data_IF_299034255960
#
_entry.id   IF_299034255960
#
_cell.length_a   1.000
_cell.length_b   1.000
_cell.length_c   1.000
_cell.angle_alpha   90.00
_cell.angle_beta   90.00
_cell.angle_gamma   90.00
#
_symmetry.space_group_name_H-M   'P 1'
#
loop_
_entity.id
_entity.type
_entity.pdbx_description
1 polymer ?
#
# COMPACT_ATOMS: atom_id res chain seq x y z
N UNK A 1 40.62 -18.50 -15.94
CA UNK A 1 42.00 -17.47 -15.27
C UNK A 1 43.27 -17.00 -16.99
N UNK A 2 42.65 -16.00 -16.92
CA UNK A 2 43.71 -15.39 -18.47
C UNK A 2 44.76 -14.69 -17.79
N UNK A 3 46.10 -15.82 -18.05
CA UNK A 3 47.10 -14.92 -16.70
C UNK A 3 47.24 -13.85 -17.48
N UNK A 4 47.91 -12.77 -16.66
CA UNK A 4 47.92 -11.04 -16.63
C UNK A 4 49.51 -10.81 -17.18
N UNK A 5 49.45 -10.39 -18.32
CA UNK A 5 50.77 -10.12 -18.39
C UNK A 5 50.43 -8.59 -18.95
N UNK A 6 52.47 -8.13 -19.01
CA UNK A 6 52.75 -6.65 -18.93
C UNK A 6 52.24 -6.51 -20.26
N UNK A 7 51.40 -5.34 -20.43
CA UNK A 7 50.80 -4.92 -21.98
C UNK A 7 49.56 -5.49 -22.71
N UNK A 8 49.05 -6.40 -21.34
CA UNK A 8 47.60 -7.18 -21.92
C UNK A 8 46.55 -6.55 -21.63
N UNK A 9 45.62 -6.34 -22.65
CA UNK A 9 44.57 -5.35 -22.50
C UNK A 9 44.14 -4.99 -21.20
N UNK A 10 43.43 -4.42 -20.68
CA UNK A 10 43.04 -4.42 -19.02
C UNK A 10 41.80 -4.75 -19.08
N UNK A 11 41.12 -5.20 -19.62
CA UNK A 11 39.62 -6.34 -19.12
C UNK A 11 39.16 -6.96 -20.74
N UNK A 12 39.61 -8.00 -20.70
CA UNK A 12 39.12 -8.61 -22.03
C UNK A 12 37.58 -9.32 -22.19
N UNK A 13 37.27 -9.14 -20.70
CA UNK A 13 35.86 -9.50 -20.35
C UNK A 13 35.24 -8.35 -20.68
N UNK A 14 35.05 -7.52 -20.24
CA UNK A 14 34.54 -6.46 -20.25
C UNK A 14 33.92 -6.01 -21.72
N UNK A 15 35.88 -6.21 -22.59
CA UNK A 15 35.11 -5.44 -24.07
C UNK A 15 34.57 -6.66 -24.76
N UNK A 16 34.10 -7.70 -24.23
CA UNK A 16 33.34 -8.87 -24.40
C UNK A 16 31.75 -8.72 -24.23
N UNK A 17 31.52 -8.40 -23.27
CA UNK A 17 30.46 -7.56 -22.69
C UNK A 17 29.93 -6.65 -23.40
N UNK A 18 30.54 -5.15 -23.59
CA UNK A 18 30.43 -4.59 -24.41
C UNK A 18 29.96 -4.84 -25.85
N UNK A 19 30.90 -5.54 -26.46
CA UNK A 19 30.44 -6.23 -27.92
C UNK A 19 29.25 -7.04 -27.97
N UNK A 20 29.05 -8.07 -26.79
CA UNK A 20 27.62 -9.04 -26.95
C UNK A 20 26.54 -7.92 -26.95
N UNK A 21 26.84 -6.70 -25.36
CA UNK A 21 25.15 -5.92 -25.69
C UNK A 21 25.31 -5.08 -27.07
N UNK A 22 26.48 -4.79 -27.02
CA UNK A 22 25.82 -3.81 -28.70
C UNK A 22 25.16 -4.67 -30.25
N UNK A 23 26.20 -5.78 -30.25
CA UNK A 23 25.55 -6.89 -30.99
C UNK A 23 24.46 -7.66 -31.02
N UNK A 24 23.75 -8.18 -30.00
CA UNK A 24 22.69 -8.73 -29.57
C UNK A 24 21.80 -7.88 -29.10
N UNK A 25 22.22 -6.62 -28.45
CA UNK A 25 21.17 -5.65 -28.59
C UNK A 25 20.18 -4.86 -29.70
N UNK A 26 20.94 -5.22 -30.83
CA UNK A 26 19.91 -4.78 -32.04
C UNK A 26 18.62 -5.54 -31.73
N UNK A 27 19.22 -6.87 -31.91
CA UNK A 27 17.61 -7.87 -32.08
C UNK A 27 17.18 -8.56 -30.28
N UNK A 28 17.62 -8.51 -29.79
CA UNK A 28 17.52 -8.94 -28.34
C UNK A 28 17.47 -8.23 -27.12
N UNK A 29 16.71 -8.67 -26.22
CA UNK A 29 16.80 -8.08 -25.03
C UNK A 29 18.11 -8.49 -24.44
N UNK A 30 19.23 -8.26 -24.15
CA UNK A 30 20.39 -8.94 -22.98
C UNK A 30 19.59 -9.16 -21.63
N UNK A 31 19.27 -10.45 -21.15
CA UNK A 31 19.09 -10.78 -19.47
C UNK A 31 19.66 -10.83 -18.58
N UNK A 32 20.49 -11.45 -19.29
CA UNK A 32 21.98 -11.09 -18.26
C UNK A 32 23.45 -12.40 -19.13
N UNK A 33 24.19 -11.84 -19.11
CA UNK A 33 25.67 -12.28 -19.18
C UNK A 33 26.46 -12.83 -17.70
N UNK A 34 26.92 -14.23 -17.57
CA UNK A 34 27.24 -14.65 -16.66
C UNK A 34 28.39 -15.42 -16.97
N UNK A 35 29.48 -14.47 -16.69
CA UNK A 35 30.88 -15.39 -16.95
C UNK A 35 30.96 -16.40 -15.53
N UNK A 36 31.67 -17.09 -16.14
CA UNK A 36 32.23 -17.91 -15.56
C UNK A 36 33.53 -18.28 -14.48
N UNK A 37 33.18 -18.22 -13.04
CA UNK A 37 34.56 -18.55 -12.62
C UNK A 37 35.89 -19.48 -12.80
N UNK A 38 36.65 -19.27 -12.22
CA UNK A 38 37.75 -20.02 -12.65
C UNK A 38 37.75 -21.98 -12.19
N UNK A 39 37.01 -22.13 -11.37
CA UNK A 39 36.17 -23.62 -11.28
C UNK A 39 35.86 -24.61 -12.29
N UNK A 40 35.79 -23.67 -13.56
CA UNK A 40 35.18 -24.28 -14.33
C UNK A 40 36.28 -25.13 -14.96
N UNK A 41 35.51 -26.70 -15.47
CA UNK A 41 36.33 -27.95 -15.96
C UNK A 41 35.94 -27.71 -17.41
N UNK A 42 37.38 -27.51 -18.26
CA UNK A 42 37.35 -27.76 -19.38
C UNK A 42 37.02 -29.50 -20.13
N UNK A 43 36.02 -29.47 -20.87
CA UNK A 43 35.08 -30.66 -21.72
C UNK A 43 35.92 -31.21 -23.01
N UNK A 44 36.02 -31.94 -23.38
CA UNK A 44 36.88 -32.73 -24.30
C UNK A 44 35.34 -32.70 -25.42
N UNK A 45 36.00 -31.73 -27.05
CA UNK A 45 34.58 -31.25 -27.88
C UNK A 45 35.22 -32.22 -29.10
N UNK A 46 34.65 -32.80 -29.75
CA UNK A 46 34.65 -33.75 -31.19
C UNK A 46 35.53 -34.24 -31.45
N UNK A 47 36.80 -34.34 -31.04
CA UNK A 47 37.80 -34.84 -31.77
C UNK A 47 39.49 -35.01 -30.08
N UNK A 48 39.69 -35.80 -30.13
CA UNK A 48 41.05 -35.94 -29.51
C UNK A 48 41.98 -34.74 -29.35
N UNK A 49 42.26 -34.92 -28.21
CA UNK A 49 43.36 -33.51 -27.77
C UNK A 49 42.57 -31.99 -27.82
N UNK A 50 41.56 -31.94 -28.37
CA UNK A 50 40.38 -30.95 -28.60
C UNK A 50 39.55 -30.47 -26.95
N UNK A 51 39.87 -29.79 -26.11
CA UNK A 51 39.03 -29.29 -25.53
C UNK A 51 38.05 -27.73 -25.26
N UNK A 52 37.35 -27.56 -24.92
CA UNK A 52 36.59 -26.03 -24.68
C UNK A 52 36.02 -26.17 -23.11
N UNK A 53 36.24 -24.38 -23.08
CA UNK A 53 36.31 -24.32 -21.81
C UNK A 53 34.89 -23.21 -21.97
N UNK A 54 33.26 -23.20 -21.47
CA UNK A 54 32.86 -22.12 -21.82
C UNK A 54 33.42 -21.11 -21.00
N UNK A 55 32.91 -19.95 -21.42
CA UNK A 55 33.28 -18.65 -20.97
C UNK A 55 32.28 -17.43 -20.15
N UNK A 56 31.47 -17.42 -20.97
CA UNK A 56 29.90 -16.92 -19.95
C UNK A 56 28.38 -17.90 -20.96
N UNK A 57 27.91 -17.78 -20.36
CA UNK A 57 26.30 -17.93 -20.39
C UNK A 57 25.16 -17.06 -20.80
N UNK A 58 24.98 -16.71 -21.36
CA UNK A 58 24.39 -15.42 -22.19
C UNK A 58 22.92 -16.06 -22.16
N UNK A 59 21.67 -15.11 -21.79
CA UNK A 59 20.69 -15.26 -21.72
C UNK A 59 19.89 -14.20 -22.61
N UNK A 60 19.06 -14.19 -23.46
CA UNK A 60 18.38 -13.84 -24.68
C UNK A 60 17.17 -13.62 -24.27
N UNK A 61 16.39 -12.99 -25.11
CA UNK A 61 14.78 -12.49 -24.80
C UNK A 61 14.50 -11.75 -26.59
N UNK A 62 14.48 -12.52 -27.52
CA UNK A 62 14.46 -11.74 -28.60
C UNK A 62 13.34 -10.69 -28.65
N UNK A 63 13.13 -9.66 -29.11
CA UNK A 63 12.31 -8.84 -29.08
C UNK A 63 11.02 -8.88 -30.01
N UNK A 64 11.00 -9.21 -31.00
CA UNK A 64 10.27 -9.61 -31.54
C UNK A 64 9.63 -11.20 -32.13
N UNK A 65 9.14 -11.35 -33.08
CA UNK A 65 9.20 -12.37 -33.97
C UNK A 65 9.74 -12.85 -34.92
N UNK A 66 10.16 -11.27 -35.78
CA UNK A 66 10.87 -11.28 -36.78
C UNK A 66 12.44 -11.97 -36.84
N UNK A 67 12.48 -12.08 -35.30
CA UNK A 67 14.18 -12.14 -35.21
C UNK A 67 14.27 -13.86 -35.73
N UNK A 68 15.09 -13.72 -36.97
CA UNK A 68 15.32 -15.36 -37.50
C UNK A 68 17.01 -15.06 -37.16
N UNK A 69 17.60 -14.82 -36.68
CA UNK A 69 19.30 -15.02 -36.56
C UNK A 69 19.91 -14.47 -35.05
N UNK A 70 20.97 -15.12 -34.84
CA UNK A 70 21.99 -14.17 -34.17
C UNK A 70 22.67 -14.18 -34.68
N UNK A 71 23.43 -12.85 -34.49
CA UNK A 71 24.46 -12.45 -35.61
C UNK A 71 25.83 -13.19 -35.34
N UNK A 72 26.70 -12.70 -35.96
CA UNK A 72 28.13 -13.00 -35.68
C UNK A 72 28.80 -12.69 -34.80
N UNK A 73 29.36 -12.70 -33.98
CA UNK A 73 29.92 -12.88 -33.18
C UNK A 73 31.76 -12.56 -33.15
N UNK A 74 32.59 -11.46 -32.37
CA UNK A 74 33.73 -11.46 -32.75
C UNK A 74 34.33 -11.22 -31.47
N UNK A 75 35.57 -11.93 -31.08
CA UNK A 75 36.29 -11.67 -29.97
C UNK A 75 37.66 -11.80 -30.37
N UNK A 76 38.45 -10.75 -29.66
CA UNK A 76 40.22 -10.95 -30.02
C UNK A 76 40.63 -11.69 -29.03
N UNK A 77 41.55 -12.87 -29.10
CA UNK A 77 42.23 -13.62 -28.03
C UNK A 77 43.94 -13.19 -28.13
N UNK A 78 44.53 -13.15 -27.05
CA UNK A 78 45.60 -12.58 -26.83
C UNK A 78 46.52 -13.87 -26.20
N UNK A 79 47.24 -13.63 -26.85
CA UNK A 79 48.70 -14.48 -26.62
C UNK A 79 49.37 -13.75 -26.38
N UNK A 80 50.78 -15.10 -25.43
CA UNK A 80 51.83 -14.15 -25.63
C UNK A 80 52.40 -15.40 -26.05
N UNK A 81 53.53 -15.19 -27.37
CA UNK A 81 54.44 -16.58 -27.76
C UNK A 81 56.23 -16.03 -27.10
N UNK A 82 56.66 -17.15 -27.54
CA UNK A 82 57.96 -16.59 -27.68
C UNK A 82 58.71 -15.43 -28.79
N UNK A 83 57.82 -14.87 -29.37
CA UNK A 83 58.36 -14.02 -30.41
C UNK A 83 57.54 -12.61 -29.62
N UNK A 84 56.86 -12.83 -28.62
CA UNK A 84 55.92 -11.17 -28.40
C UNK A 84 54.58 -11.99 -27.94
N UNK A 85 53.91 -10.44 -27.66
CA UNK A 85 52.29 -10.51 -28.14
C UNK A 85 51.49 -11.10 -29.04
N UNK A 86 50.81 -11.65 -29.67
CA UNK A 86 50.23 -11.87 -31.08
C UNK A 86 48.19 -11.89 -30.82
N UNK A 87 47.56 -10.87 -31.01
CA UNK A 87 46.59 -10.85 -31.35
C UNK A 87 45.70 -11.74 -32.55
N UNK A 88 44.89 -12.83 -32.07
CA UNK A 88 44.42 -13.53 -32.71
C UNK A 88 42.06 -13.46 -32.98
N UNK A 89 41.75 -12.85 -33.70
CA UNK A 89 40.68 -12.60 -34.10
C UNK A 89 40.04 -13.45 -34.26
N UNK A 90 38.74 -14.21 -33.35
CA UNK A 90 37.99 -15.21 -33.66
C UNK A 90 36.80 -14.68 -34.14
N UNK A 91 36.38 -15.15 -34.68
CA UNK A 91 34.46 -15.26 -34.92
C UNK A 91 33.98 -16.26 -34.97
N UNK A 92 32.42 -16.27 -34.38
CA UNK A 92 31.27 -17.20 -34.58
C UNK A 92 30.33 -17.65 -36.07
N UNK A 93 29.82 -18.11 -36.46
CA UNK A 93 29.00 -18.10 -37.66
C UNK A 93 27.49 -17.79 -37.24
N UNK A 94 27.29 -17.14 -37.83
CA UNK A 94 25.83 -16.47 -37.75
C UNK A 94 24.41 -18.11 -37.76
N UNK A 95 23.89 -17.98 -36.71
CA UNK A 95 22.97 -19.19 -35.96
C UNK A 95 21.55 -18.75 -36.62
N UNK A 96 21.13 -19.74 -36.92
CA UNK A 96 19.42 -19.45 -37.62
C UNK A 96 18.37 -19.66 -36.05
N UNK A 97 17.71 -18.99 -36.12
CA UNK A 97 16.33 -19.11 -34.79
C UNK A 97 15.68 -18.55 -35.38
N UNK A 98 14.07 -19.63 -34.73
CA UNK A 98 12.66 -19.36 -34.91
C UNK A 98 12.67 -18.77 -33.07
N UNK A 99 12.23 -17.73 -33.73
CA UNK A 99 11.30 -16.79 -32.31
C UNK A 99 9.81 -16.50 -32.52
N UNK A 100 9.11 -17.12 -33.64
CA UNK A 100 7.68 -17.13 -33.84
C UNK A 100 6.65 -17.89 -32.58
N UNK A 101 7.78 -19.31 -32.42
CA UNK A 101 6.45 -19.46 -31.33
C UNK A 101 6.30 -19.15 -29.98
N UNK A 102 4.80 -18.77 -29.56
CA UNK A 102 4.66 -18.45 -28.19
C UNK A 102 5.07 -19.64 -27.28
N UNK A 103 5.07 -20.21 -28.02
CA UNK A 103 5.60 -21.53 -26.30
C UNK A 103 6.59 -22.53 -26.88
N UNK A 104 7.95 -22.45 -26.30
CA UNK A 104 8.86 -22.99 -26.60
C UNK A 104 8.99 -24.07 -26.53
N UNK A 105 9.54 -25.65 -26.98
CA UNK A 105 9.50 -26.41 -26.37
C UNK A 105 10.50 -26.17 -24.93
N UNK A 106 9.96 -27.34 -23.96
CA UNK A 106 10.21 -27.67 -22.58
C UNK A 106 11.85 -27.71 -22.53
N UNK A 107 12.70 -26.73 -21.95
CA UNK A 107 13.80 -27.65 -21.88
C UNK A 107 14.29 -28.27 -20.88
N UNK A 108 15.15 -29.31 -20.96
CA UNK A 108 15.90 -30.23 -19.98
C UNK A 108 16.00 -29.17 -18.41
N UNK A 109 15.55 -29.65 -17.10
CA UNK A 109 15.64 -29.49 -16.10
C UNK A 109 16.08 -30.73 -15.27
N UNK A 110 17.24 -29.92 -14.08
CA UNK A 110 17.55 -31.09 -13.31
C UNK A 110 17.76 -30.65 -11.78
N UNK A 111 17.61 -31.08 -11.05
CA UNK A 111 17.76 -31.25 -9.41
C UNK A 111 16.71 -30.05 -8.89
N UNK A 112 15.50 -29.56 -9.82
CA UNK A 112 14.88 -28.51 -9.34
C UNK A 112 14.22 -28.44 -7.76
N UNK A 113 14.61 -27.13 -7.37
CA UNK A 113 14.08 -27.39 -6.07
C UNK A 113 13.10 -26.26 -5.82
N UNK A 114 12.22 -26.08 -5.29
CA UNK A 114 11.17 -24.91 -5.17
C UNK A 114 11.06 -24.90 -3.45
N UNK A 115 10.84 -23.32 -2.91
CA UNK A 115 10.58 -23.00 -2.05
C UNK A 115 9.28 -22.18 -1.98
N UNK A 116 8.17 -22.10 -0.91
CA UNK A 116 7.00 -21.49 -1.12
C UNK A 116 7.29 -20.59 0.58
N UNK A 117 7.16 -19.79 0.54
CA UNK A 117 7.24 -18.98 1.63
C UNK A 117 5.83 -17.73 1.59
N UNK A 118 4.95 -18.04 2.73
CA UNK A 118 3.75 -17.43 3.05
C UNK A 118 4.46 -16.44 4.10
N UNK A 119 4.07 -15.15 3.59
CA UNK A 119 4.03 -13.98 4.23
C UNK A 119 2.03 -13.78 4.48
N UNK A 120 2.09 -13.89 5.95
CA UNK A 120 0.62 -13.52 6.49
C UNK A 120 0.63 -12.21 7.23
N UNK A 121 1.34 -11.32 7.15
CA UNK A 121 1.40 -10.18 7.96
C UNK A 121 0.31 -9.35 6.79
N UNK A 122 -0.50 -8.72 7.29
CA UNK A 122 -1.72 -7.99 6.43
C UNK A 122 -1.38 -6.01 6.83
N UNK A 123 -1.36 -5.59 5.76
CA UNK A 123 -1.06 -3.84 5.86
C UNK A 123 -2.77 -3.33 5.73
N UNK A 124 -2.88 -2.44 6.88
CA UNK A 124 -3.62 -1.75 6.91
C UNK A 124 -5.05 -1.35 6.12
N UNK A 125 -3.97 -0.71 4.90
CA UNK A 125 -4.49 -0.54 3.86
C UNK A 125 -5.19 -1.77 2.90
N UNK A 126 -4.44 -2.99 2.97
CA UNK A 126 -4.68 -4.22 2.19
C UNK A 126 -4.76 -5.84 2.85
N UNK A 127 -5.69 -6.36 3.19
CA UNK A 127 -5.99 -7.61 3.54
C UNK A 127 -5.80 -8.66 2.44
N UNK A 128 -4.66 -8.11 1.86
CA UNK A 128 -4.07 -9.54 0.98
C UNK A 128 -2.58 -10.23 1.95
N UNK A 129 -2.98 -11.78 1.49
CA UNK A 129 -1.57 -12.73 1.83
C UNK A 129 -0.60 -12.07 0.87
N UNK A 130 0.84 -12.58 1.37
CA UNK A 130 1.63 -12.74 -0.32
C UNK A 130 2.62 -13.95 -0.19
N UNK A 131 2.09 -14.78 -1.03
CA UNK A 131 3.58 -15.95 -1.36
C UNK A 131 4.47 -15.45 -2.20
N UNK A 132 5.70 -16.07 -1.79
CA UNK A 132 6.57 -16.05 -2.60
C UNK A 132 7.22 -17.24 -2.65
N UNK A 133 7.11 -18.04 -4.67
CA UNK A 133 7.18 -18.82 -4.93
C UNK A 133 8.94 -18.53 -5.22
N UNK A 134 9.78 -19.36 -4.74
CA UNK A 134 11.48 -19.03 -5.08
C UNK A 134 11.69 -20.40 -5.56
N UNK A 135 12.05 -20.62 -7.31
CA UNK A 135 12.39 -22.12 -8.03
C UNK A 135 14.07 -21.68 -7.87
N UNK A 136 14.89 -23.14 -7.56
CA UNK A 136 16.46 -23.09 -8.05
C UNK A 136 16.45 -24.15 -8.77
N UNK A 137 17.32 -24.45 -10.04
CA UNK A 137 16.99 -25.84 -10.83
C UNK A 137 18.99 -25.16 -11.74
N UNK A 138 19.31 -26.83 -12.32
CA UNK A 138 19.90 -26.99 -13.30
C UNK A 138 19.37 -26.88 -14.50
N UNK A 139 19.68 -26.10 -15.15
CA UNK A 139 19.34 -25.44 -16.75
C UNK A 139 18.47 -24.41 -16.37
N UNK A 140 17.19 -24.06 -16.84
CA UNK A 140 16.53 -22.86 -17.22
C UNK A 140 15.04 -22.88 -16.49
N UNK A 141 14.70 -22.27 -15.25
CA UNK A 141 13.86 -22.47 -14.69
C UNK A 141 12.88 -21.80 -15.59
N UNK A 142 11.75 -23.24 -15.09
CA UNK A 142 10.44 -22.99 -15.78
C UNK A 142 9.24 -22.11 -15.53
N UNK A 143 8.57 -21.70 -16.72
CA UNK A 143 7.36 -20.99 -15.82
C UNK A 143 6.52 -21.40 -14.65
N UNK A 144 5.77 -20.37 -13.69
CA UNK A 144 5.46 -20.97 -12.47
C UNK A 144 4.40 -21.98 -12.72
N UNK A 145 3.70 -21.49 -13.60
CA UNK A 145 1.87 -22.90 -14.12
C UNK A 145 2.71 -24.25 -13.96
N UNK A 146 3.94 -24.50 -14.25
CA UNK A 146 4.70 -25.71 -14.96
C UNK A 146 5.44 -26.24 -13.20
N UNK A 147 5.68 -25.56 -12.60
CA UNK A 147 5.64 -25.44 -10.79
C UNK A 147 5.13 -26.37 -10.36
N UNK A 148 3.94 -25.31 -10.49
CA UNK A 148 2.80 -25.77 -9.10
C UNK A 148 1.48 -26.03 -9.84
N UNK A 149 0.69 -26.14 -9.39
CA UNK A 149 -0.89 -26.10 -9.50
C UNK A 149 -1.71 -24.86 -8.59
N UNK A 150 -1.90 -23.53 -9.53
CA UNK A 150 -2.17 -22.47 -8.94
C UNK A 150 -3.79 -22.28 -8.61
N UNK A 151 -4.01 -23.19 -8.25
CA UNK A 151 -6.00 -23.50 -7.45
C UNK A 151 -5.93 -23.94 -6.05
N UNK A 152 -5.30 -23.13 -5.60
CA UNK A 152 -5.29 -22.42 -4.05
C UNK A 152 -6.45 -22.49 -3.35
N UNK A 153 -6.63 -23.41 -2.34
CA UNK A 153 -7.60 -23.78 -1.32
C UNK A 153 -8.46 -22.40 -1.54
N UNK A 154 -9.41 -22.00 -0.99
CA UNK A 154 -10.17 -20.68 -0.18
C UNK A 154 -9.36 -19.22 -0.90
N UNK A 155 -8.33 -18.89 -1.93
CA UNK A 155 -8.00 -18.31 -2.27
C UNK A 155 -7.77 -17.84 -3.77
N UNK A 156 -7.70 -16.75 -4.49
CA UNK A 156 -7.76 -16.17 -5.70
C UNK A 156 -6.12 -15.55 -5.56
N UNK A 157 -5.75 -15.48 -6.69
CA UNK A 157 -4.66 -15.07 -7.04
C UNK A 157 -4.42 -13.67 -7.87
N UNK A 158 -5.21 -12.18 -6.50
CA UNK A 158 -4.96 -11.05 -7.22
C UNK A 158 -3.82 -10.67 -8.16
N UNK A 159 -2.43 -11.00 -8.12
CA UNK A 159 -1.24 -10.46 -8.82
C UNK A 159 -0.90 -11.19 -8.63
N UNK A 160 0.23 -11.62 -10.16
CA UNK A 160 1.65 -11.87 -9.87
C UNK A 160 2.38 -11.64 -10.58
N UNK A 161 3.69 -11.34 -9.73
CA UNK A 161 4.89 -10.50 -10.04
C UNK A 161 5.99 -11.09 -10.25
N UNK A 162 5.99 -11.74 -11.40
CA UNK A 162 7.51 -12.71 -11.76
C UNK A 162 8.43 -11.60 -11.88
N UNK A 163 9.69 -11.87 -10.89
CA UNK A 163 10.37 -11.24 -10.88
C UNK A 163 11.84 -11.72 -11.80
N UNK A 164 11.61 -12.51 -12.65
CA UNK A 164 12.58 -12.46 -14.27
C UNK A 164 13.35 -14.26 -13.54
N UNK A 165 13.70 -14.58 -14.75
CA UNK A 165 14.89 -15.63 -14.51
C UNK A 165 16.53 -15.02 -14.45
N UNK A 166 17.19 -15.59 -13.41
CA UNK A 166 18.38 -14.83 -13.47
C UNK A 166 19.32 -16.30 -13.64
N UNK A 167 20.69 -16.06 -14.12
CA UNK A 167 22.02 -17.01 -14.14
C UNK A 167 22.91 -16.82 -12.61
N UNK A 168 22.33 -17.28 -11.80
CA UNK A 168 23.14 -17.46 -10.45
C UNK A 168 25.00 -17.96 -10.87
N UNK A 169 25.12 -18.88 -11.36
CA UNK A 169 26.15 -19.51 -12.06
C UNK A 169 25.97 -20.48 -13.00
N UNK A 170 27.28 -20.66 -13.74
CA UNK A 170 27.03 -22.41 -14.42
C UNK A 170 28.26 -23.29 -14.07
N UNK A 171 27.68 -24.33 -13.79
CA UNK A 171 28.55 -25.56 -13.65
C UNK A 171 28.71 -26.12 -15.08
N UNK A 172 30.16 -26.77 -15.35
CA UNK A 172 30.78 -27.55 -16.36
C UNK A 172 31.25 -28.64 -15.50
N UNK A 173 30.31 -29.92 -15.97
CA UNK A 173 30.91 -30.74 -16.16
C UNK A 173 31.81 -31.80 -17.37
N UNK A 174 32.33 -32.75 -17.41
CA UNK A 174 33.02 -33.59 -18.41
C UNK A 174 31.63 -33.88 -19.72
N UNK A 175 30.59 -33.64 -19.26
CA UNK A 175 29.38 -34.27 -20.35
C UNK A 175 28.80 -32.88 -20.73
N UNK A 176 28.38 -32.20 -19.97
CA UNK A 176 27.27 -31.16 -20.17
C UNK A 176 27.85 -29.85 -19.26
N UNK A 177 27.52 -28.34 -19.88
CA UNK A 177 27.28 -27.45 -19.15
C UNK A 177 26.03 -26.52 -19.21
N UNK A 178 25.66 -26.82 -17.66
CA UNK A 178 24.42 -26.40 -17.15
C UNK A 178 24.48 -24.78 -16.73
N UNK A 179 23.51 -23.85 -16.72
CA UNK A 179 22.97 -22.75 -16.13
C UNK A 179 22.65 -23.13 -14.62
N UNK A 180 22.82 -22.67 -13.42
CA UNK A 180 22.30 -22.86 -12.12
C UNK A 180 21.29 -21.29 -12.24
N UNK A 181 20.12 -21.28 -12.31
CA UNK A 181 19.09 -20.61 -12.43
C UNK A 181 18.43 -20.31 -11.45
N UNK A 182 17.61 -18.65 -11.22
CA UNK A 182 16.64 -19.20 -10.16
C UNK A 182 15.65 -18.23 -10.70
N UNK A 183 14.60 -18.44 -10.29
CA UNK A 183 13.30 -17.41 -10.34
C UNK A 183 12.49 -17.37 -9.17
N UNK A 184 11.96 -15.98 -8.97
CA UNK A 184 10.86 -15.66 -8.06
C UNK A 184 10.17 -15.14 -8.48
N UNK A 185 8.76 -15.31 -7.82
CA UNK A 185 7.52 -15.27 -8.03
C UNK A 185 7.04 -14.77 -6.48
N UNK A 186 6.19 -13.07 -6.84
CA UNK A 186 5.55 -13.11 -5.96
C UNK A 186 3.79 -12.88 -6.36
N UNK A 187 3.35 -13.59 -5.24
CA UNK A 187 2.11 -13.76 -5.82
C UNK A 187 0.84 -13.04 -4.15
N UNK A 188 0.25 -12.34 -4.99
CA UNK A 188 -0.94 -11.40 -3.87
C UNK A 188 -2.09 -12.18 -4.02
N UNK A 189 -2.24 -12.94 -2.65
CA UNK A 189 -3.54 -13.62 -2.42
C UNK A 189 -4.76 -13.04 -1.90
N UNK A 190 -6.38 -13.55 -2.20
CA UNK A 190 -7.10 -12.25 -1.65
C UNK A 190 -8.82 -13.68 -1.26
N UNK A 191 -8.65 -13.62 -0.34
CA UNK A 191 -9.75 -14.33 0.03
C UNK A 191 -11.00 -14.66 -0.74
N UNK A 192 -11.41 -15.95 -1.40
CA UNK A 192 -12.65 -15.71 -1.97
C UNK A 192 -14.23 -15.58 -1.66
N UNK A 193 -15.05 -14.75 -2.15
CA UNK A 193 -15.83 -13.55 -1.25
C UNK A 193 -16.78 -15.14 -0.95
N UNK A 194 -17.13 -16.56 -1.46
CA UNK A 194 -17.89 -17.81 -1.45
C UNK A 194 -17.39 -18.24 -0.38
N UNK A 195 -16.21 -18.37 0.05
CA UNK A 195 -15.37 -19.30 1.05
C UNK A 195 -15.52 -19.20 2.46
N UNK A 196 -16.30 -18.05 3.02
CA UNK A 196 -15.95 -17.98 4.39
C UNK A 196 -15.03 -17.05 4.98
N UNK A 197 -14.19 -17.11 6.03
CA UNK A 197 -12.92 -16.93 6.47
C UNK A 197 -12.21 -17.90 6.43
N UNK A 198 -11.37 -18.18 5.56
CA UNK A 198 -10.34 -19.40 5.51
C UNK A 198 -9.97 -19.73 6.71
N UNK A 199 -9.98 -20.51 7.85
CA UNK A 199 -9.20 -20.85 8.99
C UNK A 199 -7.69 -21.95 8.71
N UNK A 200 -7.51 -21.93 7.55
CA UNK A 200 -6.32 -22.52 7.16
C UNK A 200 -5.87 -22.14 5.66
N UNK A 201 -4.21 -22.45 5.87
CA UNK A 201 -3.78 -22.43 4.44
C UNK A 201 -3.27 -23.07 3.69
N UNK A 202 -3.26 -23.47 2.52
CA UNK A 202 -2.54 -24.93 1.78
C UNK A 202 -1.68 -24.57 0.88
N UNK A 203 -0.37 -24.15 0.85
CA UNK A 203 0.26 -24.57 -0.08
C UNK A 203 0.12 -24.81 -1.65
N UNK A 204 0.45 -24.20 -2.65
CA UNK A 204 0.53 -24.92 -3.63
C UNK A 204 0.93 -26.36 -4.18
N UNK A 205 0.24 -26.66 -4.61
CA UNK A 205 0.74 -28.47 -4.95
C UNK A 205 2.33 -28.66 -6.17
N UNK A 206 3.09 -28.58 -6.05
CA UNK A 206 4.44 -28.69 -6.61
C UNK A 206 4.21 -29.70 -7.42
N UNK A 207 4.43 -29.41 -8.96
CA UNK A 207 4.39 -30.74 -9.83
C UNK A 207 5.70 -31.93 -9.80
N UNK A 208 4.87 -33.26 -10.56
CA UNK A 208 6.36 -34.05 -10.86
C UNK A 208 7.71 -33.45 -11.13
N UNK A 209 7.68 -31.84 -11.34
CA UNK A 209 8.91 -31.70 -12.72
C UNK A 209 9.94 -30.90 -10.80
N UNK A 210 8.88 -31.08 -9.92
CA UNK A 210 9.62 -30.05 -8.78
C UNK A 210 10.56 -31.97 -7.83
N UNK A 211 11.68 -31.95 -7.84
CA UNK A 211 12.06 -32.66 -7.06
C UNK A 211 12.57 -32.56 -5.53
N UNK A 212 12.29 -31.38 -5.06
CA UNK A 212 12.45 -31.24 -3.57
C UNK A 212 11.38 -30.00 -3.46
N UNK A 213 10.98 -29.67 -2.26
CA UNK A 213 9.83 -28.96 -2.07
C UNK A 213 9.79 -28.47 -0.97
N UNK A 214 10.24 -27.06 -0.19
CA UNK A 214 10.31 -26.37 1.27
C UNK A 214 9.16 -25.73 1.41
N UNK A 215 7.96 -25.78 2.75
CA UNK A 215 7.08 -24.92 2.81
C UNK A 215 7.85 -23.87 3.99
N UNK A 216 7.54 -22.34 3.94
CA UNK A 216 8.13 -21.37 5.24
C UNK A 216 6.78 -20.32 5.43
N UNK A 217 7.16 -20.04 6.38
CA UNK A 217 6.17 -18.65 7.30
C UNK A 217 6.96 -17.63 7.78
N UNK A 218 6.82 -16.34 6.68
CA UNK A 218 6.98 -15.46 7.68
C UNK A 218 6.36 -15.10 9.28
N UNK A 219 6.76 -15.22 10.44
CA UNK A 219 6.42 -15.27 11.92
C UNK A 219 7.47 -13.71 12.44
N UNK A 220 6.82 -12.50 12.57
CA UNK A 220 7.08 -11.01 12.49
C UNK A 220 8.49 -10.99 11.80
N UNK A 221 9.60 -11.19 12.25
CA UNK A 221 11.16 -10.82 11.41
C UNK A 221 11.64 -12.46 11.22
N UNK A 222 11.42 -13.32 11.76
CA UNK A 222 11.98 -14.70 11.18
C UNK A 222 11.16 -15.99 10.19
N UNK A 223 12.08 -16.39 9.48
CA UNK A 223 11.28 -17.61 8.59
C UNK A 223 11.61 -18.66 9.20
N UNK A 224 10.29 -19.53 9.29
CA UNK A 224 10.01 -20.26 10.26
C UNK A 224 9.66 -21.84 8.87
N UNK A 225 10.52 -22.90 8.74
CA UNK A 225 10.04 -24.17 8.17
C UNK A 225 8.70 -24.58 8.72
N UNK A 226 7.01 -24.77 7.72
CA UNK A 226 6.24 -24.97 8.07
C UNK A 226 5.80 -26.51 7.13
N UNK A 227 4.87 -27.10 7.90
CA UNK A 227 4.21 -27.97 6.18
C UNK A 227 3.51 -27.33 5.46
N UNK A 228 2.90 -28.64 4.63
CA UNK A 228 2.35 -28.01 3.66
C UNK A 228 0.78 -27.41 3.80
N UNK A 229 0.70 -27.46 4.86
CA UNK A 229 -1.23 -26.47 5.94
C UNK A 229 -0.49 -25.81 7.03
N UNK A 230 -1.21 -24.44 6.64
CA UNK A 230 -0.56 -24.03 8.28
C UNK A 230 -2.29 -23.13 8.51
N UNK A 231 -2.51 -22.91 10.40
CA UNK A 231 -3.43 -22.27 10.84
C UNK A 231 -3.35 -20.79 9.76
N UNK A 232 -4.58 -19.98 9.73
CA UNK A 232 -4.73 -18.59 9.85
C UNK A 232 -5.51 -17.79 11.01
N UNK A 233 -5.45 -18.69 12.13
CA UNK A 233 -6.08 -18.62 13.17
C UNK A 233 -5.52 -16.67 13.57
N UNK A 234 -6.85 -15.69 13.93
CA UNK A 234 -6.51 -14.74 13.93
C UNK A 234 -6.10 -13.58 12.99
N UNK A 235 -5.89 -13.39 11.91
CA UNK A 235 -5.45 -13.19 10.37
C UNK A 235 -7.08 -12.96 10.45
N UNK A 236 -7.90 -11.17 10.36
CA UNK A 236 -9.03 -10.97 9.76
C UNK A 236 -9.13 -10.44 8.40
N UNK A 237 -8.99 -11.40 7.41
CA UNK A 237 -8.89 -11.51 6.16
C UNK A 237 -10.20 -10.32 5.34
N UNK A 238 -11.07 -10.05 5.86
CA UNK A 238 -12.75 -9.77 5.80
C UNK A 238 -13.02 -9.22 6.53
N UNK A 239 -12.99 -7.62 7.38
CA UNK A 239 -14.00 -7.33 8.17
C UNK A 239 -14.92 -6.78 8.00
N UNK A 240 -16.12 -7.00 8.77
CA UNK A 240 -17.06 -6.51 8.08
C UNK A 240 -17.55 -4.80 8.24
N UNK A 241 -18.23 -3.94 7.00
CA UNK A 241 -18.08 -3.19 6.70
C UNK A 241 -18.80 -2.11 8.02
N UNK A 242 -17.75 -1.15 8.72
CA UNK A 242 -18.44 -0.83 10.22
C UNK A 242 -19.47 0.48 9.65
N UNK A 243 -20.02 0.52 8.41
CA UNK A 243 -20.53 1.59 7.99
C UNK A 243 -22.37 1.81 7.98
N UNK A 244 -22.88 0.69 8.05
CA UNK A 244 -24.26 0.21 8.60
C UNK A 244 -24.71 0.71 10.62
N UNK A 245 -23.34 0.42 11.54
CA UNK A 245 -23.48 1.06 12.44
C UNK A 245 -23.59 1.92 12.15
N UNK A 246 -22.59 3.31 11.79
CA UNK A 246 -22.51 4.62 11.78
C UNK A 246 -23.96 5.51 11.23
N UNK A 247 -24.93 4.83 10.18
CA UNK A 247 -26.15 5.18 9.51
C UNK A 247 -26.90 4.87 10.70
N UNK A 248 -27.08 3.48 11.51
CA UNK A 248 -27.92 2.87 12.10
C UNK A 248 -28.04 4.11 14.22
N UNK A 249 -26.52 4.20 13.88
CA UNK A 249 -26.34 5.24 15.39
C UNK A 249 -26.69 6.51 15.18
N UNK A 250 -26.55 7.06 13.35
CA UNK A 250 -26.96 8.86 13.22
C UNK A 250 -28.49 8.69 13.12
N UNK A 251 -29.22 7.53 13.01
CA UNK A 251 -30.56 7.48 12.72
C UNK A 251 -31.16 7.56 14.21
N UNK A 252 -30.57 6.58 15.09
CA UNK A 252 -31.35 6.80 16.56
C UNK A 252 -31.11 8.04 17.05
N UNK A 253 -29.62 9.10 17.20
CA UNK A 253 -29.38 10.27 17.11
C UNK A 253 -30.28 11.15 16.53
N UNK A 254 -30.78 11.17 15.64
CA UNK A 254 -31.84 11.77 14.83
C UNK A 254 -33.15 11.57 15.37
N UNK A 255 -33.38 10.48 15.88
CA UNK A 255 -34.85 10.28 16.10
C UNK A 255 -35.08 10.72 17.87
N UNK A 256 -33.89 10.54 18.14
CA UNK A 256 -33.72 11.36 19.77
C UNK A 256 -34.14 12.73 20.01
N UNK A 257 -33.55 13.23 18.77
CA UNK A 257 -33.27 14.75 19.03
C UNK A 257 -34.74 15.45 18.08
N UNK A 258 -35.19 14.84 17.51
CA UNK A 258 -36.94 14.56 17.37
C UNK A 258 -37.77 14.56 17.87
N UNK A 259 -37.33 13.47 18.67
CA UNK A 259 -38.52 13.43 19.64
C UNK A 259 -38.15 14.28 21.25
N UNK A 260 -37.07 14.18 21.05
CA UNK A 260 -36.75 15.89 22.73
C UNK A 260 -37.40 17.35 22.14
N UNK A 261 -37.42 17.53 20.75
CA UNK A 261 -37.84 18.94 20.01
C UNK A 261 -39.86 18.48 19.95
N UNK A 262 -40.32 17.34 19.93
CA UNK A 262 -41.42 17.27 19.96
C UNK A 262 -41.63 17.63 21.55
N UNK A 263 -41.10 16.76 22.52
CA UNK A 263 -41.48 16.82 23.55
C UNK A 263 -41.32 18.56 24.75
N UNK A 264 -40.32 18.81 23.92
CA UNK A 264 -40.72 20.18 23.99
C UNK A 264 -41.29 21.28 23.57
N UNK A 265 -42.17 20.95 22.35
CA UNK A 265 -43.24 21.43 21.96
C UNK A 265 -44.59 21.42 22.31
N UNK A 266 -44.61 20.27 23.88
CA UNK A 266 -45.79 20.05 24.29
C UNK A 266 -46.08 20.59 25.60
N UNK A 267 -44.68 20.78 26.26
CA UNK A 267 -44.47 21.47 27.60
C UNK A 267 -44.54 23.09 27.68
N UNK A 268 -45.38 23.74 26.77
CA UNK A 268 -45.78 25.17 26.40
C UNK A 268 -47.47 25.43 27.22
N UNK A 269 -47.50 24.67 28.45
CA UNK A 269 -48.83 25.69 28.86
C UNK A 269 -48.86 25.31 30.38
N UNK A 270 -47.92 26.38 31.14
CA UNK A 270 -48.45 26.84 32.73
C UNK A 270 -47.59 28.26 33.08
N UNK A 271 -47.39 28.92 31.93
CA UNK A 271 -47.23 30.48 32.39
C UNK A 271 -47.71 30.78 33.71
N UNK A 272 -47.01 30.92 34.73
CA UNK A 272 -47.13 31.50 35.76
C UNK A 272 -47.30 33.04 35.24
N UNK A 273 -48.11 33.92 35.23
CA UNK A 273 -47.51 35.41 35.12
C UNK A 273 -47.18 35.67 36.48
N UNK A 274 -45.95 36.31 35.99
CA UNK A 274 -45.04 37.46 36.96
C UNK A 274 -45.85 38.12 37.48
N UNK A 275 -46.32 38.03 39.27
CA UNK A 275 -46.72 39.47 39.69
C UNK A 275 -45.81 40.13 40.22
N UNK A 276 -46.05 41.63 39.69
CA UNK A 276 -44.99 42.30 40.39
C UNK A 276 -45.52 43.50 40.99
N UNK A 277 -44.69 43.92 41.98
CA UNK A 277 -45.19 44.28 43.67
C UNK A 277 -44.00 46.16 43.47
N UNK A 278 -44.65 46.78 43.83
CA UNK A 278 -43.89 47.76 44.02
C UNK A 278 -42.85 48.03 45.06
N UNK A 279 -41.97 48.50 44.93
CA UNK A 279 -40.96 48.29 47.08
C UNK A 279 -41.15 48.80 47.09
N UNK A 280 -41.43 48.90 48.93
CA UNK A 280 -41.86 49.47 49.96
C UNK A 280 -41.17 51.02 49.76
N UNK A 281 -39.81 50.95 49.93
CA UNK A 281 -38.83 51.78 49.61
C UNK A 281 -38.25 52.22 48.38
N UNK A 282 -38.89 52.94 47.48
CA UNK A 282 -38.88 53.46 46.27
C UNK A 282 -37.48 54.02 46.01
N UNK A 283 -35.99 53.23 45.58
CA UNK A 283 -34.77 53.75 45.68
C UNK A 283 -34.66 53.55 44.29
N UNK A 284 -34.02 54.74 43.76
CA UNK A 284 -33.13 54.54 42.38
C UNK A 284 -33.52 53.28 41.80
N UNK A 285 -32.15 52.43 42.38
CA UNK A 285 -31.60 50.87 41.95
C UNK A 285 -33.21 50.20 42.05
N UNK A 286 -33.50 50.34 43.33
CA UNK A 286 -35.29 49.03 43.55
C UNK A 286 -36.13 49.55 42.25
N UNK A 287 -36.36 50.45 41.98
CA UNK A 287 -37.17 50.79 40.49
C UNK A 287 -36.45 50.23 39.61
N UNK A 288 -35.16 51.00 39.05
CA UNK A 288 -34.45 50.26 38.04
C UNK A 288 -34.70 48.84 37.72
N UNK A 289 -34.03 48.11 39.03
CA UNK A 289 -34.14 46.69 39.24
C UNK A 289 -35.64 46.04 38.85
N UNK A 290 -36.48 46.72 39.17
CA UNK A 290 -38.03 46.49 39.29
C UNK A 290 -38.42 46.24 37.53
N UNK A 291 -38.30 47.61 36.48
CA UNK A 291 -38.28 48.26 35.28
C UNK A 291 -37.74 46.89 34.08
N UNK A 292 -36.51 46.58 34.97
CA UNK A 292 -35.28 45.75 34.34
C UNK A 292 -36.06 44.26 33.94
N UNK A 293 -36.50 43.87 35.13
CA UNK A 293 -37.69 42.47 35.34
C UNK A 293 -38.63 42.60 34.59
N UNK A 294 -39.27 43.71 34.56
CA UNK A 294 -40.70 44.03 33.38
C UNK A 294 -39.86 43.96 31.58
N UNK A 295 -39.68 44.68 31.54
CA UNK A 295 -38.38 44.72 30.08
C UNK A 295 -37.86 43.54 29.92
N UNK A 296 -37.57 42.38 30.81
CA UNK A 296 -37.27 40.90 30.44
C UNK A 296 -38.50 39.99 30.37
N UNK A 297 -39.57 40.44 30.55
CA UNK A 297 -40.57 39.60 30.53
C UNK A 297 -40.85 39.16 29.20
N UNK A 298 -41.55 37.90 29.05
CA UNK A 298 -42.02 37.61 27.53
C UNK A 298 -42.83 38.35 26.56
N UNK A 299 -43.03 38.41 25.68
CA UNK A 299 -43.33 39.32 24.27
C UNK A 299 -45.23 39.78 24.62
N UNK A 300 -45.57 38.64 24.93
CA UNK A 300 -47.02 38.76 25.50
C UNK A 300 -47.81 39.49 26.44
N UNK A 301 -46.51 39.72 27.39
CA UNK A 301 -46.84 40.96 28.45
C UNK A 301 -46.92 42.29 28.39
N UNK A 302 -46.14 42.78 27.41
CA UNK A 302 -46.04 44.15 27.20
C UNK A 302 -46.12 44.48 25.41
N UNK A 303 -46.44 45.18 24.82
CA UNK A 303 -46.68 45.35 23.13
C UNK A 303 -45.16 45.95 23.23
N UNK A 304 -44.61 45.91 22.33
CA UNK A 304 -43.03 46.01 21.44
C UNK A 304 -42.88 47.83 21.58
N UNK A 305 -44.00 49.13 21.37
CA UNK A 305 -44.23 50.10 21.85
C UNK A 305 -43.98 50.42 23.30
N UNK A 306 -44.26 49.84 24.09
CA UNK A 306 -44.36 50.12 25.47
C UNK A 306 -43.20 49.39 26.27
N UNK A 307 -42.33 48.56 25.57
CA UNK A 307 -40.76 48.53 25.63
C UNK A 307 -40.09 49.46 25.30
N UNK A 308 -40.31 49.91 24.15
CA UNK A 308 -39.15 51.14 23.55
C UNK A 308 -39.74 52.13 24.98
N UNK A 309 -40.79 52.36 25.00
CA UNK A 309 -41.07 53.74 26.66
C UNK A 309 -40.36 52.75 27.95
N UNK A 310 -40.37 52.20 27.99
CA UNK A 310 -40.06 51.35 29.20
C UNK A 310 -38.57 51.47 29.29
N UNK A 311 -37.92 51.14 28.45
CA UNK A 311 -36.17 50.95 27.89
C UNK A 311 -35.66 52.36 28.12
N UNK A 312 -36.89 53.64 27.68
CA UNK A 312 -36.35 54.66 27.98
C UNK A 312 -36.51 55.37 29.15
N UNK A 313 -37.40 55.53 29.76
CA UNK A 313 -37.34 55.59 30.94
C UNK A 313 -36.50 54.90 31.61
N UNK A 314 -35.93 53.32 32.01
CA UNK A 314 -34.99 52.74 32.44
C UNK A 314 -33.52 53.67 32.33
N UNK A 315 -33.23 54.24 30.98
CA UNK A 315 -32.12 55.22 30.37
C UNK A 315 -31.98 56.36 30.88
N UNK A 316 -33.41 57.44 31.77
CA UNK A 316 -33.56 58.47 31.84
C UNK A 316 -33.33 58.08 33.24
N UNK A 317 -33.53 57.11 33.99
CA UNK A 317 -33.58 56.82 35.33
C UNK A 317 -31.78 56.78 36.13
N UNK A 318 -31.16 56.35 34.74
CA UNK A 318 -29.75 55.61 34.58
C UNK A 318 -29.27 57.31 35.02
N UNK A 319 -29.28 57.60 33.62
CA UNK A 319 -28.80 59.14 33.52
C UNK A 319 -28.73 59.84 34.94
N UNK A 320 -29.97 60.40 35.15
CA UNK A 320 -30.11 61.42 36.12
C UNK A 320 -29.68 60.70 37.77
N UNK A 321 -29.74 58.99 37.77
CA UNK A 321 -29.46 59.06 39.68
C UNK A 321 -28.16 58.31 39.75
N UNK A 322 -27.19 58.12 38.24
CA UNK A 322 -25.72 57.63 38.19
C UNK A 322 -25.25 57.87 37.40
N UNK A 323 -25.10 58.83 36.45
CA UNK A 323 -23.98 59.81 35.97
C UNK A 323 -22.91 59.99 36.33
N UNK A 324 -21.77 60.41 36.06
CA UNK A 324 -20.59 61.20 36.69
C UNK A 324 -20.69 62.26 37.16
N UNK A 325 -21.37 63.21 36.24
CA UNK A 325 -21.86 64.99 36.53
C UNK A 325 -23.03 65.16 36.65
N UNK A 326 -23.85 64.10 37.55
CA UNK A 326 -25.33 64.37 37.33
C UNK A 326 -25.39 65.58 38.53
N UNK A 327 -26.15 66.95 38.44
CA UNK A 327 -26.15 67.46 39.43
C UNK A 327 -26.90 67.58 40.79
N UNK A 328 -26.56 67.45 41.85
CA UNK A 328 -27.25 67.43 43.44
C UNK A 328 -28.05 68.23 43.66
N UNK A 329 -29.27 67.97 42.73
CA UNK A 329 -30.58 68.41 42.78
C UNK A 329 -31.59 67.91 42.20
N UNK A 330 -32.43 67.07 43.50
CA UNK A 330 -33.26 66.06 42.95
C UNK A 330 -34.14 66.46 42.18
N UNK A 331 -34.62 66.05 40.73
CA UNK A 331 -36.07 65.71 40.30
C UNK A 331 -35.87 64.95 38.96
N UNK A 332 -35.97 63.08 39.74
CA UNK A 332 -36.65 62.95 38.65
C UNK A 332 -38.00 62.88 39.38
N UNK A 333 -39.64 62.96 39.25
CA UNK A 333 -40.91 63.09 39.56
C UNK A 333 -40.44 61.37 40.64
N UNK A 334 -41.69 61.74 41.58
CA UNK A 334 -42.22 60.68 42.39
C UNK A 334 -41.53 59.43 41.76
N UNK A 335 -40.80 58.16 42.14
CA UNK A 335 -40.11 56.92 41.95
C UNK A 335 -41.31 56.34 42.18
N UNK A 336 -42.23 55.99 43.08
CA UNK A 336 -43.24 55.51 43.20
C UNK A 336 -44.20 55.60 42.56
N UNK A 337 -44.25 56.57 41.83
CA UNK A 337 -45.89 56.77 40.74
C UNK A 337 -44.97 56.06 39.58
N UNK A 338 -44.23 56.01 39.08
CA UNK A 338 -43.55 55.40 38.12
C UNK A 338 -43.21 53.79 37.76
N UNK A 339 -42.89 53.25 39.24
CA UNK A 339 -43.10 51.71 39.65
C UNK A 339 -44.62 51.57 39.44
N UNK A 340 -45.40 52.54 39.42
CA UNK A 340 -46.87 52.20 40.01
C UNK A 340 -47.25 51.84 38.59
N UNK A 341 -47.17 52.81 37.76
CA UNK A 341 -47.44 52.78 36.31
C UNK A 341 -47.18 51.92 35.25
N UNK A 342 -45.97 51.75 35.33
CA UNK A 342 -45.14 50.17 35.27
C UNK A 342 -45.75 49.09 35.78
N UNK A 343 -46.01 48.47 36.66
CA UNK A 343 -46.33 47.71 36.90
C UNK A 343 -48.61 47.56 37.18
N UNK A 344 -48.77 48.35 37.26
CA UNK A 344 -50.39 48.70 36.00
C UNK A 344 -50.50 48.67 34.83
N UNK A 345 -49.49 48.74 34.00
CA UNK A 345 -49.62 48.48 32.50
C UNK A 345 -48.92 46.90 32.13
N UNK A 346 -48.26 45.98 33.74
CA UNK A 346 -48.44 44.29 33.19
C UNK A 346 -49.21 43.58 34.04
N UNK A 347 -49.63 44.09 34.77
CA UNK A 347 -50.90 43.67 35.58
C UNK A 347 -52.47 43.66 35.19
#
# INVERSE_FOLDING_TARGET
YYPSYPGQRQAPRDDLEEHLNEKLGENFEVQSITFHDNKIQSRTIGQPGWRETPLAYVLLKAKDASVDRIPELKMDLDFYDSLGPALLPVSTATQVIDARPEKAPARPVDKLSLTQTLDARLTEEKQELTLEVHATTKGLAPSLEQLVDLSIPGFEIAKNEDQGLSIARVESDAERVNAVSERTWLLTLKPKAAAGEPSKFKFPKPTALVAKSAFKQYSDADLKDVENEIALAGIVLNPQPVWPWITGGLVIVALGLFGLRLAKRGADEADAVPVYYVPEDCTPFAVIDLLQRINAAPPRLLADSHRDQLRSTINDLEKIHFAPDAPAANSHGDLKAIARDWVAKVS
#
